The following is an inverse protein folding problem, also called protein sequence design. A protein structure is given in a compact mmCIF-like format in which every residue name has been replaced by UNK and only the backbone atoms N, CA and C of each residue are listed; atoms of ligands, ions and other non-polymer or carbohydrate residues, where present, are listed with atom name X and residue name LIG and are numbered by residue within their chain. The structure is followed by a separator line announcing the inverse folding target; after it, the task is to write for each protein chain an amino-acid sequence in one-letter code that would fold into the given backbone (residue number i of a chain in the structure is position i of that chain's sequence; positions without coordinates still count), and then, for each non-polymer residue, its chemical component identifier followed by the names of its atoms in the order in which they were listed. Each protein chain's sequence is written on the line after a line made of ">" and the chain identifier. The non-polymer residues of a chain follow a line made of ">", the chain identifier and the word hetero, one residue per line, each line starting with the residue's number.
data_IF_418463197708
#
_entry.id   IF_418463197708
#
_cell.length_a   1.000
_cell.length_b   1.000
_cell.length_c   1.000
_cell.angle_alpha   90.00
_cell.angle_beta   90.00
_cell.angle_gamma   90.00
#
_symmetry.space_group_name_H-M   'P 1'
#
loop_
_entity.id
_entity.type
_entity.pdbx_description
1 polymer ?
#
# COMPACT_ATOMS: atom_id res chain seq x y z
N UNK A 1 2.21 8.88 29.94
CA UNK A 1 1.76 9.44 28.57
C UNK A 1 2.31 8.49 27.37
N UNK A 2 1.93 7.78 26.97
CA UNK A 2 2.01 7.41 25.71
C UNK A 2 1.08 7.81 24.75
N UNK A 3 1.65 8.98 24.07
CA UNK A 3 0.66 9.45 23.08
C UNK A 3 1.18 8.65 21.92
N UNK A 4 0.29 7.39 21.80
CA UNK A 4 0.12 7.30 20.29
C UNK A 4 -0.48 8.30 19.73
N UNK A 5 -0.05 9.23 18.37
CA UNK A 5 0.33 10.07 17.55
C UNK A 5 -0.63 8.97 16.86
N UNK A 6 -2.12 8.59 16.71
CA UNK A 6 -2.65 8.55 15.66
C UNK A 6 -2.45 9.44 14.43
N UNK A 7 -1.49 9.04 14.22
CA UNK A 7 -0.95 9.94 12.32
C UNK A 7 -2.07 9.23 11.91
N UNK A 8 -3.35 9.85 12.05
CA UNK A 8 -4.32 10.08 10.80
C UNK A 8 -3.52 10.86 9.30
N UNK A 9 -2.76 10.20 8.99
CA UNK A 9 -2.19 10.24 8.01
C UNK A 9 -2.53 9.08 6.75
N UNK A 10 -2.94 9.41 5.40
CA UNK A 10 -3.13 8.68 4.55
C UNK A 10 -2.05 7.61 4.51
N UNK A 11 -1.89 6.18 5.25
CA UNK A 11 -0.35 5.87 5.88
C UNK A 11 0.31 5.23 4.30
N UNK A 12 0.91 5.51 3.13
CA UNK A 12 1.42 4.88 2.41
C UNK A 12 2.25 3.71 2.59
N UNK A 13 1.44 2.80 3.48
CA UNK A 13 2.10 1.21 4.16
C UNK A 13 1.55 -0.04 3.17
N UNK A 14 2.70 -0.60 2.57
CA UNK A 14 2.43 -1.84 2.27
C UNK A 14 1.44 -2.95 3.23
N UNK A 15 0.41 -3.13 2.61
CA UNK A 15 -0.66 -3.99 3.37
C UNK A 15 -0.38 -5.19 3.21
N UNK A 16 0.81 -5.49 2.56
CA UNK A 16 1.37 -7.25 2.70
C UNK A 16 2.59 -7.41 3.61
N UNK A 17 3.51 -6.40 3.71
CA UNK A 17 4.47 -6.44 4.21
C UNK A 17 4.47 -5.71 5.73
N UNK A 18 3.84 -4.70 6.25
CA UNK A 18 3.23 -3.62 7.20
C UNK A 18 4.60 -2.82 6.77
N UNK A 19 5.24 -2.30 5.49
CA UNK A 19 6.47 -1.72 6.15
C UNK A 19 6.00 -0.32 5.11
N UNK A 20 6.73 0.73 5.88
CA UNK A 20 6.48 1.95 5.18
C UNK A 20 8.01 1.84 4.41
N UNK A 21 8.32 1.51 2.78
CA UNK A 21 9.44 1.52 2.40
C UNK A 21 9.46 2.83 1.61
N UNK A 22 10.33 3.22 0.99
CA UNK A 22 10.62 4.47 -0.21
C UNK A 22 10.68 3.55 -1.60
N UNK A 23 9.73 2.81 -1.34
CA UNK A 23 9.57 1.91 -2.92
C UNK A 23 8.54 2.40 -3.53
N UNK A 24 8.32 1.97 -5.06
CA UNK A 24 7.43 2.01 -6.11
C UNK A 24 6.05 1.22 -5.50
N UNK A 25 5.00 1.93 -5.15
CA UNK A 25 4.23 1.81 -4.35
C UNK A 25 2.97 1.16 -5.61
N UNK A 26 1.97 0.49 -5.62
CA UNK A 26 0.50 1.09 -6.38
C UNK A 26 -0.46 1.26 -5.80
N UNK A 27 -1.60 1.47 -5.53
CA UNK A 27 -2.58 1.58 -4.76
C UNK A 27 -3.63 0.84 -5.39
N UNK A 28 -4.33 0.10 -5.05
CA UNK A 28 -5.40 -0.67 -5.64
C UNK A 28 -6.82 0.56 -5.72
N UNK A 29 -7.69 0.00 -6.85
CA UNK A 29 -8.83 0.91 -7.19
C UNK A 29 -9.58 0.65 -6.77
N UNK A 30 -9.75 -0.26 -5.73
CA UNK A 30 -11.27 -0.39 -5.24
C UNK A 30 -11.41 -0.14 -3.90
N UNK A 31 -10.22 -0.97 -2.98
CA UNK A 31 -9.97 -0.62 -1.32
C UNK A 31 -9.06 0.64 -1.26
N UNK A 32 -8.43 1.50 -2.14
CA UNK A 32 -7.48 2.34 -2.16
C UNK A 32 -6.43 2.05 -1.00
N UNK A 33 -5.78 0.77 -1.07
CA UNK A 33 -4.74 0.14 0.08
C UNK A 33 -3.63 0.29 -1.38
N UNK A 34 -2.77 0.76 -0.28
CA UNK A 34 -1.33 0.75 -0.84
C UNK A 34 -0.71 -0.69 -0.60
N UNK A 35 0.28 -0.81 -1.88
CA UNK A 35 1.13 -1.66 -1.92
C UNK A 35 2.51 -2.01 -2.55
N UNK A 36 3.49 -2.58 -2.23
CA UNK A 36 4.84 -2.77 -3.17
C UNK A 36 4.22 -2.98 -3.92
N UNK A 37 4.67 -2.33 -5.54
CA UNK A 37 4.56 -3.05 -6.53
C UNK A 37 5.43 -4.64 -6.71
N UNK A 38 6.10 -4.49 -5.77
CA UNK A 38 6.83 -5.92 -5.85
C UNK A 38 6.33 -6.70 -4.79
N UNK A 39 5.96 -6.60 -3.63
CA UNK A 39 4.85 -6.97 -3.09
C UNK A 39 3.44 -7.52 -3.83
N UNK A 40 3.19 -6.76 -4.44
CA UNK A 40 1.74 -7.15 -5.51
C UNK A 40 2.51 -8.22 -6.90
N UNK A 41 3.25 -8.36 -6.90
CA UNK A 41 3.73 -8.84 -8.08
C UNK A 41 4.28 -8.56 -9.27
N UNK A 42 3.68 -7.47 -9.51
CA UNK A 42 3.66 -6.43 -10.52
C UNK A 42 5.09 -5.51 -11.13
N UNK A 43 5.07 -5.13 -12.20
CA UNK A 43 5.63 -3.81 -12.59
C UNK A 43 5.48 -2.90 -12.97
N UNK A 44 6.15 -1.40 -12.58
CA UNK A 44 5.64 -0.20 -12.08
C UNK A 44 4.85 0.39 -13.43
N UNK A 45 5.01 -0.38 -14.64
CA UNK A 45 3.97 0.15 -15.90
C UNK A 45 3.00 -0.16 -15.47
N UNK A 46 2.81 -0.48 -14.58
CA UNK A 46 0.60 -1.18 -14.68
C UNK A 46 -0.19 -0.14 -13.89
N UNK A 47 -0.82 0.45 -14.68
CA UNK A 47 -1.97 1.70 -14.29
C UNK A 47 -2.84 1.66 -12.91
N UNK A 48 -3.59 0.01 -13.16
CA UNK A 48 -4.79 -0.26 -12.95
C UNK A 48 -4.40 -1.57 -11.87
N UNK A 49 -4.61 -1.92 -10.58
CA UNK A 49 -4.53 -2.91 -9.99
C UNK A 49 -5.30 -3.15 -8.96
N UNK A 50 -5.49 -4.10 -8.45
CA UNK A 50 -6.87 -4.46 -7.86
C UNK A 50 -5.71 -5.86 -6.91
N UNK A 51 -5.61 -5.06 -5.54
CA UNK A 51 -5.71 -6.32 -4.39
C UNK A 51 -6.03 -7.15 -4.34
N UNK A 52 -5.24 -8.66 -3.75
CA UNK A 52 -5.73 -9.97 -3.72
C UNK A 52 -7.21 -10.02 -2.79
N UNK A 53 -7.67 -8.61 -1.65
CA UNK A 53 -8.44 -8.25 -1.04
C UNK A 53 -9.75 -8.00 -1.67
N UNK A 54 -9.45 -7.60 -3.24
CA UNK A 54 -10.20 -6.46 -3.75
C UNK A 54 -11.34 -7.76 -5.17
N UNK A 55 -10.00 -8.49 -5.08
CA UNK A 55 -9.81 -8.99 -6.69
C UNK A 55 -10.85 -10.40 -6.49
#
# INVERSE_FOLDING_TARGET
>A
MQKHKKETGDSWFCILCEETKEEEMIQCMKCHAWIHTRCAGISAAIKKFFCCNCR
#
